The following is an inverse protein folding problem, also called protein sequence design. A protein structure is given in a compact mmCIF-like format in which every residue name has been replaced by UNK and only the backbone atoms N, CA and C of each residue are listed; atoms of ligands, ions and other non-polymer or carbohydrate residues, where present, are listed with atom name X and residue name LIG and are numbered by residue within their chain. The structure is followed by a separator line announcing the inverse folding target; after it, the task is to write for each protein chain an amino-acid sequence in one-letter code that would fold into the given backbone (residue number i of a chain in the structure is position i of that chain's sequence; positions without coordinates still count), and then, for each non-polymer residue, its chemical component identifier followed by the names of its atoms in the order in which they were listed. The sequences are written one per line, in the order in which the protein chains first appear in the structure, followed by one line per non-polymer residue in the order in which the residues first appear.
data_IF_381924289758
#
_entry.id   IF_381924289758
#
_cell.length_a   1.000
_cell.length_b   1.000
_cell.length_c   1.000
_cell.angle_alpha   90.00
_cell.angle_beta   90.00
_cell.angle_gamma   90.00
#
_symmetry.space_group_name_H-M   'P 1'
#
loop_
_entity.id
_entity.type
_entity.pdbx_description
1 polymer ?
#
# COMPACT_ATOMS: atom_id res chain seq x y z
N UNK A 1 -7.82 -3.02 16.26
CA UNK A 1 -6.99 -2.64 14.57
C UNK A 1 -5.35 -2.76 15.09
N UNK A 2 -4.97 -3.09 15.64
CA UNK A 2 -3.72 -3.61 16.35
C UNK A 2 -3.37 -4.83 15.64
N UNK A 3 -4.12 -5.86 15.78
CA UNK A 3 -3.65 -7.55 15.73
C UNK A 3 -3.88 -7.21 13.69
N UNK A 4 -4.77 -6.63 13.69
CA UNK A 4 -4.90 -6.29 11.50
C UNK A 4 -3.71 -5.75 11.40
N UNK A 5 -3.27 -4.78 11.73
CA UNK A 5 -1.96 -4.01 11.30
C UNK A 5 -0.52 -5.20 11.10
N UNK A 6 -0.78 -5.98 12.75
CA UNK A 6 0.76 -6.99 12.88
C UNK A 6 0.36 -7.92 11.71
N UNK A 7 -0.74 -8.51 11.72
CA UNK A 7 -0.34 -9.49 10.75
C UNK A 7 -0.44 -8.87 9.37
N UNK A 8 -0.83 -8.05 8.87
CA UNK A 8 -0.82 -7.37 7.32
C UNK A 8 0.86 -7.04 7.53
N UNK A 9 1.69 -6.59 8.27
CA UNK A 9 2.95 -6.23 8.29
C UNK A 9 3.48 -7.61 8.08
N UNK A 10 3.19 -9.00 8.60
CA UNK A 10 3.53 -10.11 8.88
C UNK A 10 3.45 -10.11 7.24
N UNK A 11 2.53 -10.22 6.56
CA UNK A 11 2.67 -10.90 5.52
C UNK A 11 3.27 -9.82 3.97
N UNK A 12 3.16 -8.59 4.61
CA UNK A 12 3.83 -7.76 3.33
C UNK A 12 5.21 -8.37 2.97
N UNK A 13 5.92 -9.00 3.46
CA UNK A 13 7.59 -9.36 4.21
C UNK A 13 8.85 -8.02 4.14
N UNK A 14 9.52 -8.28 4.04
CA UNK A 14 10.61 -7.02 3.74
C UNK A 14 10.50 -6.53 2.64
N UNK A 15 9.37 -5.02 2.86
CA UNK A 15 9.47 -4.25 1.70
C UNK A 15 10.89 -3.51 1.51
N UNK A 16 12.07 -4.27 0.24
CA UNK A 16 12.98 -2.89 -0.13
C UNK A 16 12.35 -2.04 -0.83
N UNK A 17 12.89 -0.63 -0.85
CA UNK A 17 12.73 0.10 -1.34
C UNK A 17 12.48 -0.21 -2.61
N UNK A 18 11.58 -0.11 -3.57
CA UNK A 18 11.81 -0.09 -5.15
C UNK A 18 12.92 0.64 -5.32
N UNK A 19 13.29 0.60 -5.81
CA UNK A 19 14.45 1.58 -6.62
C UNK A 19 13.91 1.48 -8.24
N UNK A 20 13.21 1.56 -8.38
CA UNK A 20 12.00 1.52 -9.02
C UNK A 20 11.77 3.09 -9.79
N UNK A 21 12.14 4.04 -10.54
CA UNK A 21 12.63 4.93 -10.97
C UNK A 21 11.34 4.01 -11.65
N UNK A 22 10.45 5.31 -12.25
CA UNK A 22 9.80 5.04 -13.53
C UNK A 22 10.11 4.91 -15.09
N UNK A 23 10.12 3.54 -15.34
CA UNK A 23 11.23 3.47 -16.33
C UNK A 23 10.43 3.51 -17.77
N UNK A 24 11.03 4.38 -18.86
CA UNK A 24 10.37 4.51 -20.49
C UNK A 24 10.76 3.20 -20.39
N UNK A 25 9.61 2.85 -22.06
CA UNK A 25 9.34 1.77 -22.35
C UNK A 25 11.12 0.87 -23.08
N UNK A 26 12.27 1.60 -23.19
CA UNK A 26 13.46 1.30 -23.30
C UNK A 26 14.28 0.92 -22.18
N UNK A 27 13.73 0.93 -20.98
CA UNK A 27 13.92 0.58 -19.65
C UNK A 27 15.13 2.07 -19.12
N UNK A 28 14.69 2.79 -19.41
CA UNK A 28 15.23 4.17 -18.72
C UNK A 28 15.05 4.94 -17.73
N UNK A 29 15.63 5.87 -16.32
CA UNK A 29 14.55 6.43 -15.94
C UNK A 29 14.15 7.28 -16.25
N UNK A 30 13.03 7.66 -16.09
CA UNK A 30 12.24 8.90 -16.58
C UNK A 30 12.43 10.02 -15.28
N UNK A 31 13.25 10.67 -14.89
CA UNK A 31 13.34 11.61 -14.22
C UNK A 31 12.34 13.20 -14.02
N UNK A 32 11.95 13.26 -15.19
CA UNK A 32 10.94 14.31 -15.68
C UNK A 32 9.70 14.04 -15.35
N UNK A 33 8.97 15.09 -14.38
CA UNK A 33 7.61 14.99 -14.34
C UNK A 33 6.58 15.01 -15.52
N UNK A 34 6.63 15.72 -15.93
CA UNK A 34 5.72 15.71 -17.50
C UNK A 34 5.86 13.88 -18.27
N UNK A 35 6.88 13.78 -18.34
CA UNK A 35 7.03 12.60 -19.04
C UNK A 35 6.73 11.32 -17.97
N UNK A 36 6.52 11.25 -16.86
CA UNK A 36 6.74 10.42 -15.65
C UNK A 36 4.37 10.50 -15.99
N UNK A 37 4.05 11.33 -16.05
CA UNK A 37 2.23 11.75 -16.47
C UNK A 37 1.92 10.58 -17.24
N UNK A 38 3.12 11.63 -18.47
CA UNK A 38 2.35 10.99 -19.90
C UNK A 38 3.00 9.91 -20.17
N UNK A 39 3.40 9.09 -19.29
CA UNK A 39 3.93 7.55 -19.14
C UNK A 39 2.53 6.57 -18.40
N UNK A 40 2.31 7.17 -17.44
CA UNK A 40 0.70 7.10 -16.56
C UNK A 40 -0.82 7.12 -17.93
N UNK A 41 -0.34 8.02 -18.43
CA UNK A 41 -1.70 8.23 -19.31
C UNK A 41 -1.89 7.05 -20.08
N UNK A 42 -0.50 6.35 -20.90
CA UNK A 42 -0.55 5.84 -21.91
C UNK A 42 -0.61 4.31 -21.34
N UNK A 43 0.04 4.08 -20.25
CA UNK A 43 -0.28 2.67 -19.28
C UNK A 43 -1.87 2.24 -19.05
N UNK A 44 -2.16 3.37 -18.16
CA UNK A 44 -3.61 3.38 -18.17
C UNK A 44 -4.77 3.34 -19.22
N UNK A 45 -4.49 3.83 -20.20
CA UNK A 45 -5.24 3.80 -21.71
C UNK A 45 -4.88 2.54 -21.97
N UNK A 46 -3.82 1.74 -22.15
CA UNK A 46 -4.24 0.70 -22.44
C UNK A 46 -4.55 -0.29 -21.57
N UNK A 47 -4.83 -0.63 -20.48
CA UNK A 47 -5.41 -1.30 -19.18
C UNK A 47 -6.81 -1.09 -19.04
N UNK A 48 -7.49 0.30 -18.81
CA UNK A 48 -8.75 0.38 -19.13
C UNK A 48 -9.60 0.60 -20.46
N UNK A 49 -9.02 1.08 -21.64
CA UNK A 49 -9.49 0.51 -22.84
C UNK A 49 -9.61 -0.75 -23.10
N UNK A 50 -9.05 -1.63 -22.66
CA UNK A 50 -8.75 -3.35 -22.66
C UNK A 50 -10.50 -3.78 -22.26
N UNK A 51 -10.99 -4.56 -22.79
CA UNK A 51 -12.14 -5.05 -22.64
C UNK A 51 -11.71 -5.87 -21.07
N UNK A 52 -12.28 -5.92 -20.70
CA UNK A 52 -12.00 -6.85 -18.99
C UNK A 52 -11.62 -8.87 -19.37
N UNK A 53 -10.50 -8.62 -18.24
CA UNK A 53 -9.57 -10.01 -18.62
C UNK A 53 -10.63 -10.81 -18.80
N UNK A 54 -11.06 -11.54 -19.96
CA UNK A 54 -11.98 -13.15 -20.37
C UNK A 54 -11.56 -14.03 -18.88
N UNK A 55 -10.70 -14.30 -18.27
CA UNK A 55 -9.98 -14.92 -17.23
C UNK A 55 -10.36 -14.35 -15.92
N UNK A 56 -10.87 -14.73 -15.11
CA UNK A 56 -10.78 -13.98 -13.76
C UNK A 56 -9.14 -14.00 -13.21
N UNK A 57 -8.75 -13.15 -12.83
CA UNK A 57 -6.99 -13.79 -11.93
C UNK A 57 -6.84 -14.54 -11.19
N UNK A 58 -6.19 -15.67 -11.53
CA UNK A 58 -6.21 -17.06 -10.98
C UNK A 58 -4.83 -16.87 -9.35
N UNK A 59 -5.59 -16.21 -8.63
CA UNK A 59 -5.21 -15.81 -7.65
C UNK A 59 -5.80 -16.57 -6.59
N UNK A 60 -5.21 -17.60 -6.57
CA UNK A 60 -5.24 -18.91 -5.46
C UNK A 60 -5.65 -18.38 -3.93
N UNK A 61 -6.76 -18.42 -3.46
CA UNK A 61 -7.39 -18.01 -2.40
C UNK A 61 -6.98 -18.98 -1.36
N UNK A 62 -5.57 -18.15 -0.80
CA UNK A 62 -5.22 -19.15 0.37
C UNK A 62 -6.42 -18.87 1.41
N UNK A 63 -7.24 -19.37 1.89
CA UNK A 63 -8.02 -20.02 2.77
C UNK A 63 -7.56 -19.77 4.14
N UNK A 64 -6.52 -18.56 4.39
CA UNK A 64 -5.94 -18.48 5.92
C UNK A 64 -7.34 -17.73 6.06
N UNK A 65 -8.17 -18.33 7.18
CA UNK A 65 -8.85 -17.61 7.52
C UNK A 65 -8.18 -17.06 9.32
N UNK A 66 -7.93 -15.96 8.71
CA UNK A 66 -7.49 -15.11 9.41
C UNK A 66 -8.44 -14.41 10.33
N UNK A 67 -8.90 -14.91 11.13
CA UNK A 67 -9.75 -14.70 11.80
C UNK A 67 -9.80 -12.95 12.41
N UNK A 68 -10.06 -11.90 11.80
CA UNK A 68 -10.04 -10.79 12.02
C UNK A 68 -11.27 -10.25 12.33
N UNK A 69 -11.16 -9.66 13.56
CA UNK A 69 -12.31 -8.62 13.76
C UNK A 69 -12.39 -7.57 12.63
N UNK A 70 -13.70 -8.00 11.72
CA UNK A 70 -14.44 -6.96 11.11
C UNK A 70 -14.96 -5.76 11.19
N UNK A 71 -15.31 -6.09 12.64
CA UNK A 71 -16.44 -4.73 13.39
C UNK A 71 -15.56 -3.18 13.16
N UNK A 72 -16.49 -2.34 13.11
CA UNK A 72 -16.03 -1.54 13.00
C UNK A 72 -15.22 -0.88 14.76
N UNK A 73 -14.02 -0.29 14.75
CA UNK A 73 -12.90 0.04 15.68
C UNK A 73 -14.71 0.66 16.73
N UNK A 74 -13.60 0.71 17.90
CA UNK A 74 -14.90 0.98 18.80
C UNK A 74 -13.64 2.49 19.37
N UNK A 75 -15.12 3.27 20.11
CA UNK A 75 -14.55 4.70 20.27
C UNK A 75 -13.69 5.17 21.50
N UNK A 76 -13.20 4.11 22.16
CA UNK A 76 -12.38 4.09 22.64
C UNK A 76 -11.07 3.62 22.20
N UNK A 77 -10.55 2.67 21.25
CA UNK A 77 -9.48 2.11 20.50
C UNK A 77 -9.19 3.84 19.76
N UNK A 78 -10.41 4.32 19.37
CA UNK A 78 -9.99 5.85 18.27
C UNK A 78 -9.78 6.31 19.04
N UNK A 79 -10.06 6.80 20.39
CA UNK A 79 -9.92 7.55 21.32
C UNK A 79 -8.18 7.66 22.02
N UNK A 80 -7.81 5.90 22.13
CA UNK A 80 -6.36 6.19 22.64
C UNK A 80 -5.24 6.16 21.50
N UNK A 81 -5.92 6.06 20.18
CA UNK A 81 -5.09 6.34 19.30
C UNK A 81 -4.56 7.73 18.69
N UNK A 82 -5.69 8.89 18.95
CA UNK A 82 -5.85 9.92 18.72
C UNK A 82 -4.72 10.73 20.08
N UNK A 83 -5.07 9.99 21.16
CA UNK A 83 -4.04 10.20 22.91
C UNK A 83 -2.49 9.89 21.80
N UNK A 84 -1.98 8.95 21.44
CA UNK A 84 -1.11 8.60 21.11
C UNK A 84 -0.35 9.28 20.15
N UNK A 85 -1.40 9.56 19.71
CA UNK A 85 -0.73 10.85 17.78
C UNK A 85 -0.44 12.13 18.82
N UNK A 86 -1.22 12.54 19.48
CA UNK A 86 -0.67 13.55 20.26
C UNK A 86 0.44 13.96 21.55
N UNK A 87 0.52 12.50 21.88
CA UNK A 87 1.53 12.55 22.96
C UNK A 87 3.34 12.27 22.15
N UNK A 88 3.37 12.39 20.55
CA UNK A 88 4.62 12.12 19.85
C UNK A 88 4.75 10.91 20.28
N UNK A 89 4.14 9.69 20.64
CA UNK A 89 4.35 8.42 20.89
C UNK A 89 4.03 7.93 20.34
N UNK A 90 3.79 8.44 18.73
CA UNK A 90 3.72 7.57 17.42
C UNK A 90 4.73 7.95 17.08
N UNK A 91 5.79 7.23 17.34
CA UNK A 91 7.09 7.18 16.93
C UNK A 91 6.79 6.04 15.10
N UNK A 92 6.92 6.66 13.87
CA UNK A 92 6.87 5.86 12.74
C UNK A 92 7.61 4.75 12.49
N UNK A 93 7.44 3.53 12.11
CA UNK A 93 8.34 2.29 12.29
C UNK A 93 9.86 2.73 12.18
N UNK A 94 10.27 3.45 11.53
CA UNK A 94 11.68 4.49 11.61
C UNK A 94 12.32 4.55 12.52
N UNK A 95 11.46 4.65 13.63
CA UNK A 95 12.31 5.66 15.08
C UNK A 95 12.34 7.37 15.01
N UNK A 96 11.67 7.62 13.52
CA UNK A 96 12.23 9.11 13.41
C UNK A 96 11.02 9.64 14.39
N UNK A 97 11.42 10.89 15.19
CA UNK A 97 10.63 11.37 16.15
C UNK A 97 10.10 12.41 15.43
N UNK A 98 8.91 12.37 16.07
CA UNK A 98 7.51 13.89 15.27
C UNK A 98 8.21 15.26 15.45
N UNK A 99 8.43 16.10 14.58
CA UNK A 99 8.64 17.39 14.68
C UNK A 99 7.90 18.12 15.59
#
# INVERSE_FOLDING_TARGET
MKQLYDATKKLAGKYSEPERLVKDKEGRPITEIQQQRNRWVKYFEGILNGSAPMNPPDIEATHADIFMDVNPPTTEEIRMAIRQIKSGKAAGPDNIPAE
#
